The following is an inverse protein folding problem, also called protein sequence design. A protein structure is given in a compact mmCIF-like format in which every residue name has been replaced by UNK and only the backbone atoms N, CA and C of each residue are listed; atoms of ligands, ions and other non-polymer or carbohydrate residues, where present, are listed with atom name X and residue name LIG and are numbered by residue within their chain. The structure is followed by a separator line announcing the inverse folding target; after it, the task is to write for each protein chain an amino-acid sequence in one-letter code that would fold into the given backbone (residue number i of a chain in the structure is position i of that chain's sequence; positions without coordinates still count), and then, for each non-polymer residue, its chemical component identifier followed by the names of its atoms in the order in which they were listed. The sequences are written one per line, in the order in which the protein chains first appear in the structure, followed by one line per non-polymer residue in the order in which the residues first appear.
data_IF_851727070002
#
_entry.id   IF_851727070002
#
_cell.length_a   1.000
_cell.length_b   1.000
_cell.length_c   1.000
_cell.angle_alpha   90.00
_cell.angle_beta   90.00
_cell.angle_gamma   90.00
#
_symmetry.space_group_name_H-M   'P 1'
#
loop_
_entity.id
_entity.type
_entity.pdbx_description
1 polymer ?
#
# COMPACT_ATOMS: atom_id res chain seq x y z
N UNK A 1 -40.47 -31.21 47.72
CA UNK A 1 -40.71 -30.51 47.14
C UNK A 1 -40.08 -31.27 45.06
N UNK A 2 -40.34 -31.86 44.69
CA UNK A 2 -39.80 -32.37 43.34
C UNK A 2 -38.96 -32.46 42.49
N UNK A 3 -38.06 -32.52 41.76
CA UNK A 3 -37.46 -33.90 41.31
C UNK A 3 -36.92 -34.00 39.81
N UNK A 4 -36.32 -34.95 39.87
CA UNK A 4 -35.40 -34.90 38.41
C UNK A 4 -35.80 -35.38 37.48
N UNK A 5 -34.81 -35.61 35.85
CA UNK A 5 -34.67 -36.14 35.26
C UNK A 5 -35.50 -36.37 33.88
N UNK A 6 -35.06 -36.60 32.53
CA UNK A 6 -34.97 -37.03 31.31
C UNK A 6 -36.14 -37.28 30.24
N UNK A 7 -35.56 -36.91 28.90
CA UNK A 7 -36.17 -37.47 28.10
C UNK A 7 -37.34 -37.87 26.93
N UNK A 8 -37.21 -37.33 26.01
CA UNK A 8 -38.27 -37.20 25.19
C UNK A 8 -38.59 -36.44 23.93
N UNK A 9 -36.90 -36.54 22.62
CA UNK A 9 -37.25 -36.32 21.37
C UNK A 9 -38.79 -36.55 20.73
N UNK A 10 -39.28 -36.15 19.81
CA UNK A 10 -39.36 -36.60 18.42
C UNK A 10 -38.86 -35.62 17.29
N UNK A 11 -38.52 -36.05 16.38
CA UNK A 11 -37.43 -35.48 15.22
C UNK A 11 -38.30 -35.50 14.14
N UNK A 12 -38.32 -34.65 13.12
CA UNK A 12 -38.61 -34.39 11.69
C UNK A 12 -38.22 -32.94 11.18
N UNK A 13 -37.08 -33.31 10.79
CA UNK A 13 -36.61 -32.96 8.98
C UNK A 13 -37.15 -32.14 8.44
N UNK A 14 -36.96 -30.70 7.91
CA UNK A 14 -36.02 -30.62 6.66
C UNK A 14 -35.66 -29.08 6.42
N UNK A 15 -33.97 -29.28 6.37
CA UNK A 15 -33.65 -28.27 5.52
C UNK A 15 -34.27 -28.61 4.07
N UNK A 16 -33.54 -27.13 3.03
CA UNK A 16 -32.64 -26.74 2.52
C UNK A 16 -32.03 -25.87 3.11
N UNK A 17 -30.41 -24.98 3.31
CA UNK A 17 -29.78 -25.33 2.36
C UNK A 17 -29.88 -23.64 1.19
N UNK A 18 -29.73 -22.53 1.74
CA UNK A 18 -29.89 -21.24 0.78
C UNK A 18 -29.44 -19.95 1.48
N UNK A 19 -28.01 -20.36 1.65
CA UNK A 19 -27.19 -19.01 1.11
C UNK A 19 -27.30 -18.06 0.01
N UNK A 20 -27.93 -17.16 0.25
CA UNK A 20 -28.16 -16.35 -0.44
C UNK A 20 -27.64 -14.79 0.33
N UNK A 21 -25.96 -15.06 0.38
CA UNK A 21 -25.29 -13.49 0.61
C UNK A 21 -25.12 -12.90 -0.73
N UNK A 22 -26.11 -11.86 -0.48
CA UNK A 22 -26.62 -11.38 -1.26
C UNK A 22 -25.47 -10.27 -1.39
N UNK A 23 -24.85 -10.37 -3.02
CA UNK A 23 -24.20 -9.63 -3.28
C UNK A 23 -24.87 -8.10 -3.41
N UNK A 24 -23.98 -7.79 -2.88
CA UNK A 24 -24.52 -5.88 -3.20
C UNK A 24 -23.63 -5.25 -4.04
N UNK A 25 -24.36 -4.67 -4.82
CA UNK A 25 -23.39 -4.42 -5.97
C UNK A 25 -22.47 -2.70 -5.49
N UNK A 26 -21.17 -2.94 -5.43
CA UNK A 26 -20.35 -2.11 -5.09
C UNK A 26 -20.84 -0.96 -6.23
N UNK A 27 -21.47 0.06 -5.77
CA UNK A 27 -21.38 1.47 -6.75
C UNK A 27 -20.43 1.92 -7.24
N UNK A 28 -19.96 2.45 -8.57
CA UNK A 28 -18.36 3.22 -8.14
C UNK A 28 -18.98 4.98 -7.79
N UNK A 29 -18.63 5.15 -7.06
CA UNK A 29 -18.71 6.10 -6.33
C UNK A 29 -17.27 7.17 -6.89
N UNK A 30 -18.25 7.60 -8.30
CA UNK A 30 -17.42 8.52 -8.89
C UNK A 30 -17.54 9.96 -8.09
N UNK A 31 -17.35 10.21 -6.38
CA UNK A 31 -17.19 11.78 -5.84
C UNK A 31 -15.87 12.14 -6.28
N UNK A 32 -15.41 13.60 -5.95
CA UNK A 32 -14.15 13.58 -5.85
C UNK A 32 -13.92 13.35 -4.45
N UNK A 33 -13.53 12.31 -4.09
CA UNK A 33 -13.72 11.61 -2.59
C UNK A 33 -11.81 12.02 -2.25
N UNK A 34 -11.51 12.80 -1.54
CA UNK A 34 -10.34 13.36 -0.92
C UNK A 34 -9.73 12.02 -1.16
N UNK A 35 -8.49 12.40 -1.69
CA UNK A 35 -7.21 11.14 -2.07
C UNK A 35 -6.49 11.51 -0.61
N UNK A 36 -6.34 10.30 -0.41
CA UNK A 36 -5.35 10.40 0.93
C UNK A 36 -3.80 10.49 0.61
N UNK A 37 -3.73 9.95 -0.68
CA UNK A 37 -2.73 9.85 -1.24
C UNK A 37 -2.12 10.56 -2.87
N UNK A 38 -1.18 11.10 -2.73
CA UNK A 38 -1.27 11.96 -5.02
C UNK A 38 -0.81 10.70 -5.11
N UNK A 39 -0.10 9.44 -4.73
CA UNK A 39 -0.18 8.05 -5.74
C UNK A 39 -1.07 7.15 -5.51
N UNK A 40 -1.11 6.45 -6.64
CA UNK A 40 -2.24 6.04 -7.14
C UNK A 40 -1.81 4.46 -6.33
N UNK A 41 -2.96 4.21 -5.26
CA UNK A 41 -2.40 3.12 -4.43
C UNK A 41 -2.27 1.57 -4.65
N UNK A 42 -3.44 1.34 -5.83
CA UNK A 42 -3.77 0.36 -7.17
C UNK A 42 -1.75 0.04 -7.98
N UNK A 43 -1.37 1.26 -7.99
CA UNK A 43 0.19 0.92 -8.61
C UNK A 43 0.99 0.43 -7.19
N UNK A 44 1.01 1.26 -6.36
CA UNK A 44 1.48 0.68 -4.94
C UNK A 44 1.75 -0.44 -4.87
N UNK A 45 0.50 -0.99 -4.70
CA UNK A 45 0.06 -2.42 -4.31
C UNK A 45 0.53 -3.80 -5.81
N UNK A 46 0.57 -3.21 -6.75
CA UNK A 46 0.92 -3.88 -7.91
C UNK A 46 2.59 -3.92 -7.68
N UNK A 47 3.48 -2.82 -7.68
CA UNK A 47 4.90 -2.93 -7.56
C UNK A 47 5.47 -4.10 -6.32
N UNK A 48 4.76 -3.77 -4.67
CA UNK A 48 4.62 -4.66 -3.76
C UNK A 48 4.77 -5.94 -4.15
N UNK A 49 3.56 -6.68 -4.65
CA UNK A 49 3.37 -7.82 -5.36
C UNK A 49 3.55 -8.48 -6.48
N UNK A 50 5.12 -7.79 -6.99
CA UNK A 50 5.89 -7.91 -8.15
C UNK A 50 6.96 -8.98 -7.56
N UNK A 51 7.33 -8.78 -6.42
CA UNK A 51 7.89 -9.48 -5.16
C UNK A 51 7.54 -11.03 -4.75
N UNK A 52 7.73 -12.21 -5.63
CA UNK A 52 7.31 -13.77 -5.47
C UNK A 52 6.88 -13.84 -4.03
N UNK A 53 7.82 -13.22 -2.77
CA UNK A 53 7.70 -13.66 -1.51
C UNK A 53 6.55 -13.08 -1.08
N UNK A 54 6.06 -11.93 -1.50
CA UNK A 54 4.91 -11.26 -0.69
C UNK A 54 3.35 -11.58 -1.46
N UNK A 55 3.43 -12.98 -0.44
CA UNK A 55 1.33 -13.15 -0.78
C UNK A 55 0.82 -12.58 -0.39
N UNK A 56 0.91 -11.53 0.61
CA UNK A 56 -0.30 -10.88 1.01
C UNK A 56 0.19 -9.32 1.71
N UNK A 57 -0.66 -8.19 1.36
CA UNK A 57 -0.43 -6.85 1.59
C UNK A 57 -1.39 -6.11 2.00
N UNK A 58 -1.45 -5.93 3.13
CA UNK A 58 -2.75 -5.42 3.39
C UNK A 58 -3.12 -3.38 2.88
N UNK A 59 -3.60 -2.92 3.03
CA UNK A 59 -4.16 -2.01 2.78
C UNK A 59 -3.92 -0.74 3.43
N UNK A 60 -3.52 -1.15 4.85
CA UNK A 60 -2.30 -0.12 5.52
C UNK A 60 -1.25 0.20 5.41
N UNK A 61 -0.51 -1.10 4.94
CA UNK A 61 0.94 -0.95 4.60
C UNK A 61 0.78 -0.50 3.12
N UNK A 62 -0.51 -0.75 2.52
CA UNK A 62 0.22 -0.07 0.87
C UNK A 62 -0.05 1.25 0.96
N UNK A 63 -1.17 2.19 1.99
CA UNK A 63 -1.23 3.63 2.06
C UNK A 63 -0.09 4.03 2.94
N UNK A 64 0.82 3.32 4.00
CA UNK A 64 2.28 4.00 4.28
C UNK A 64 3.29 3.86 3.41
N UNK A 65 3.11 3.22 2.51
CA UNK A 65 4.30 2.74 0.86
C UNK A 65 4.29 3.70 0.63
N UNK A 66 2.82 4.20 0.01
CA UNK A 66 2.04 5.19 -0.55
C UNK A 66 2.53 6.61 -0.19
N UNK A 67 2.64 7.51 1.33
CA UNK A 67 3.15 8.31 1.96
C UNK A 67 4.48 8.55 2.40
N UNK A 68 5.37 7.28 2.11
CA UNK A 68 6.59 7.00 2.61
C UNK A 68 7.29 7.47 1.38
N UNK A 69 7.24 6.80 0.14
CA UNK A 69 7.17 7.25 -1.02
C UNK A 69 7.27 9.01 -1.95
N UNK A 70 6.25 9.08 -1.43
CA UNK A 70 5.92 10.62 -1.59
C UNK A 70 7.26 11.34 -1.05
N UNK A 71 7.37 11.20 0.39
CA UNK A 71 8.42 12.01 1.41
C UNK A 71 9.68 12.26 0.85
N UNK A 72 10.05 9.92 0.45
CA UNK A 72 10.81 9.81 0.00
C UNK A 72 11.50 10.82 -1.81
N UNK A 73 10.60 10.58 -2.25
CA UNK A 73 11.09 11.86 -3.78
C UNK A 73 11.10 13.07 -3.43
N UNK A 74 10.48 13.51 -2.48
CA UNK A 74 10.65 15.21 -2.25
C UNK A 74 12.13 15.21 -1.34
N UNK A 75 12.48 14.45 -0.14
CA UNK A 75 13.96 14.57 -0.05
C UNK A 75 14.89 14.63 -0.60
N UNK A 76 14.74 13.01 -1.43
CA UNK A 76 15.87 13.00 -2.62
C UNK A 76 16.13 13.95 -3.30
N UNK A 77 14.76 14.50 -3.73
CA UNK A 77 14.91 15.76 -5.23
C UNK A 77 15.53 16.85 -4.54
N UNK A 78 15.68 17.44 -2.96
CA UNK A 78 15.67 17.93 -2.03
C UNK A 78 17.15 18.11 -2.00
N UNK A 79 17.79 16.94 -1.66
CA UNK A 79 19.07 16.89 -1.68
C UNK A 79 19.88 16.64 -2.93
N UNK A 80 19.09 16.36 -4.24
CA UNK A 80 20.01 16.49 -5.42
C UNK A 80 19.67 18.07 -5.66
N UNK A 81 18.40 18.59 -5.44
CA UNK A 81 19.17 19.84 -5.91
C UNK A 81 20.13 20.84 -4.98
N UNK A 82 20.24 20.36 -3.77
CA UNK A 82 21.23 21.31 -3.24
C UNK A 82 22.71 20.87 -3.65
N UNK A 83 23.16 19.80 -4.32
CA UNK A 83 24.27 19.54 -5.01
C UNK A 83 24.28 20.48 -6.10
N UNK A 84 22.68 20.75 -7.02
CA UNK A 84 22.74 21.10 -8.22
C UNK A 84 23.26 22.87 -7.92
N UNK A 85 22.81 23.19 -6.94
CA UNK A 85 22.82 24.65 -6.58
C UNK A 85 24.19 25.08 -5.90
N UNK A 86 24.81 23.96 -5.66
CA UNK A 86 27.00 24.14 -5.37
C UNK A 86 27.75 24.29 -6.47
N UNK A 87 26.88 23.28 -7.90
CA UNK A 87 26.87 24.10 -9.60
C UNK A 87 26.47 25.50 -9.57
N UNK A 88 26.16 25.95 -9.03
CA UNK A 88 25.65 27.57 -9.31
C UNK A 88 24.13 27.21 -10.64
N UNK A 89 24.01 25.99 -10.51
CA UNK A 89 22.63 25.86 -11.32
C UNK A 89 21.48 25.74 -10.65
N UNK A 90 20.33 26.18 -11.60
CA UNK A 90 18.97 25.67 -11.41
C UNK A 90 18.12 24.75 -11.80
N UNK A 91 18.84 23.71 -12.65
CA UNK A 91 18.37 22.66 -13.34
C UNK A 91 18.85 21.94 -12.57
N UNK A 92 18.23 20.50 -12.64
CA UNK A 92 18.75 19.47 -11.87
C UNK A 92 18.96 18.54 -12.94
N UNK A 93 19.79 17.87 -12.51
CA UNK A 93 20.62 16.93 -14.01
C UNK A 93 20.85 15.62 -12.80
N UNK A 94 20.77 14.67 -13.58
CA UNK A 94 21.29 13.51 -12.96
C UNK A 94 22.12 13.10 -12.12
N UNK A 95 23.15 13.73 -12.91
CA UNK A 95 24.73 13.87 -12.29
C UNK A 95 24.57 14.40 -10.13
N UNK A 96 23.25 15.45 -10.05
CA UNK A 96 23.38 15.69 -9.27
C UNK A 96 22.53 14.93 -8.10
N UNK A 97 21.73 13.93 -9.01
CA UNK A 97 21.20 12.70 -7.72
C UNK A 97 22.02 11.77 -7.85
N UNK A 98 23.05 11.21 -8.73
CA UNK A 98 24.07 10.65 -8.56
C UNK A 98 24.73 10.89 -7.02
N UNK A 99 25.44 12.40 -7.12
CA UNK A 99 26.19 12.53 -6.28
C UNK A 99 24.88 12.74 -4.98
N UNK A 100 24.05 12.76 -4.54
CA UNK A 100 23.66 12.81 -3.75
C UNK A 100 23.16 11.98 -2.76
N UNK A 101 22.97 10.75 -3.89
CA UNK A 101 23.16 9.10 -3.68
C UNK A 101 24.45 8.32 -2.61
N UNK A 102 25.44 9.38 -3.39
CA UNK A 102 26.77 8.96 -2.79
C UNK A 102 27.02 9.58 -1.45
N UNK A 103 26.60 11.08 -1.26
CA UNK A 103 26.74 11.45 -0.07
C UNK A 103 25.90 10.76 1.05
N UNK A 104 24.84 10.32 0.96
CA UNK A 104 24.01 10.04 2.02
C UNK A 104 23.92 8.57 2.10
N UNK A 105 23.99 8.01 2.84
CA UNK A 105 24.08 6.06 3.50
C UNK A 105 23.01 6.06 3.58
N UNK A 106 21.54 6.15 3.52
CA UNK A 106 20.38 6.64 3.46
C UNK A 106 20.14 5.87 2.19
N UNK A 107 20.63 6.45 0.95
CA UNK A 107 20.29 6.49 -0.07
C UNK A 107 21.45 5.02 -0.84
N UNK A 108 21.84 4.68 -0.04
CA UNK A 108 22.94 3.22 -0.37
C UNK A 108 22.17 2.53 -1.16
N UNK A 109 21.35 2.03 -1.08
CA UNK A 109 20.31 1.06 -1.90
C UNK A 109 19.70 1.19 -3.34
N UNK A 110 19.88 2.89 -3.59
CA UNK A 110 19.90 3.20 -4.99
C UNK A 110 21.23 2.67 -5.77
N UNK A 111 22.65 2.62 -5.33
CA UNK A 111 23.68 2.48 -5.90
C UNK A 111 23.83 1.54 -6.92
N UNK A 112 24.03 1.50 -8.32
CA UNK A 112 23.89 1.13 -9.41
C UNK A 112 22.58 0.70 -10.17
N UNK A 113 21.18 1.45 -9.50
CA UNK A 113 19.91 1.45 -9.99
C UNK A 113 19.78 2.05 -11.19
N UNK A 114 20.69 3.26 -11.01
CA UNK A 114 20.33 3.99 -11.88
C UNK A 114 21.18 4.31 -13.78
N UNK A 115 22.16 3.56 -13.72
CA UNK A 115 22.74 3.62 -14.49
C UNK A 115 22.76 3.54 -15.98
#
# INVERSE_FOLDING_TARGET
MAAAASNGTPREEEGPAGEVAASQPQAPTNGPGVRLSRLPLARVKALVKADPDVTLAGQEAIFVLARAAELFVETIAKDAYCCAQQGKRKTLQRRDLDNAIEAVDEFAFLEGTLD
#
